data_IF_690248600380
#
_entry.id   IF_690248600380
#
_cell.length_a   1.000
_cell.length_b   1.000
_cell.length_c   1.000
_cell.angle_alpha   90.00
_cell.angle_beta   90.00
_cell.angle_gamma   90.00
#
_symmetry.space_group_name_H-M   'P 1'
#
loop_
_entity.id
_entity.type
_entity.pdbx_description
1 polymer ?
#
# COMPACT_ATOMS: atom_id res chain seq x y z
N UNK A 1 -3.40 17.87 -5.01
CA UNK A 1 -2.88 17.05 -5.76
C UNK A 1 -3.17 15.42 -5.95
N UNK A 2 -3.47 15.13 -6.68
CA UNK A 2 -4.43 13.67 -6.59
C UNK A 2 -3.75 12.55 -6.41
N UNK A 3 -4.35 11.63 -5.48
CA UNK A 3 -3.84 10.66 -5.12
C UNK A 3 -2.51 9.65 -5.83
N UNK A 4 -1.38 9.01 -5.52
CA UNK A 4 -0.62 8.34 -6.56
C UNK A 4 -1.38 6.59 -7.07
N UNK A 5 -2.49 6.35 -6.47
CA UNK A 5 -3.47 5.05 -7.10
C UNK A 5 -4.28 6.13 -8.31
N UNK A 6 -4.37 7.07 -8.22
CA UNK A 6 -4.71 7.86 -9.79
C UNK A 6 -3.43 8.43 -10.77
N UNK A 7 -2.41 8.40 -10.07
CA UNK A 7 -1.36 8.15 -11.70
C UNK A 7 -1.42 6.61 -12.49
N UNK A 8 -1.20 6.08 -11.46
CA UNK A 8 -1.43 4.75 -11.39
C UNK A 8 -2.42 4.26 -12.58
N UNK A 9 -3.82 4.69 -11.88
CA UNK A 9 -4.70 4.21 -13.43
C UNK A 9 -5.00 5.62 -14.37
N UNK A 10 -3.62 6.50 -14.35
CA UNK A 10 -3.86 6.73 -15.77
C UNK A 10 -2.37 6.03 -16.48
N UNK A 11 -1.98 5.01 -16.05
CA UNK A 11 -0.90 4.46 -16.60
C UNK A 11 -1.12 3.83 -17.89
N UNK A 12 -0.37 3.85 -18.76
CA UNK A 12 -0.46 2.93 -20.22
C UNK A 12 0.83 3.03 -20.61
N UNK A 13 1.01 1.59 -20.99
CA UNK A 13 2.42 0.53 -21.38
C UNK A 13 2.39 0.48 -22.63
N UNK A 14 3.90 1.02 -22.99
CA UNK A 14 4.09 0.65 -24.39
C UNK A 14 4.16 -0.50 -24.97
N UNK A 15 3.79 -0.31 -26.36
CA UNK A 15 3.42 -2.02 -27.26
C UNK A 15 4.93 -1.96 -27.67
N UNK A 16 5.92 -1.24 -28.04
CA UNK A 16 6.71 -1.18 -28.91
C UNK A 16 7.70 -0.48 -28.12
N UNK A 17 9.07 -0.27 -28.65
CA UNK A 17 10.29 0.41 -27.88
C UNK A 17 9.99 2.19 -28.08
N UNK A 18 9.25 2.32 -29.34
CA UNK A 18 9.35 3.33 -30.41
C UNK A 18 8.25 4.26 -30.03
N UNK A 19 7.20 3.50 -29.54
CA UNK A 19 5.65 4.08 -28.69
C UNK A 19 5.82 4.93 -27.62
N UNK A 20 7.41 5.04 -26.50
CA UNK A 20 7.10 5.32 -25.47
C UNK A 20 6.57 7.00 -25.07
N UNK A 21 6.33 7.75 -26.50
CA UNK A 21 5.45 9.42 -26.76
C UNK A 21 4.37 8.73 -26.98
N UNK A 22 4.11 8.40 -27.91
CA UNK A 22 2.39 7.77 -27.12
C UNK A 22 1.33 7.42 -26.59
N UNK A 23 2.45 6.56 -25.46
CA UNK A 23 2.34 5.78 -24.21
C UNK A 23 2.10 7.41 -23.57
N UNK A 24 2.97 8.35 -23.62
CA UNK A 24 2.90 9.77 -22.61
C UNK A 24 1.50 10.41 -22.86
N UNK A 25 1.38 10.69 -23.58
CA UNK A 25 -0.37 11.20 -24.52
C UNK A 25 -1.20 10.31 -23.70
N UNK A 26 -1.74 8.82 -23.98
CA UNK A 26 -2.71 8.35 -23.69
C UNK A 26 -2.92 9.06 -22.01
N UNK A 27 -1.41 8.72 -21.11
CA UNK A 27 -1.36 8.76 -19.70
C UNK A 27 -2.21 10.30 -19.17
N UNK A 28 -1.52 11.11 -20.43
CA UNK A 28 -1.88 12.25 -20.45
C UNK A 28 -3.52 12.72 -20.56
N UNK A 29 -4.02 11.75 -21.30
CA UNK A 29 -5.69 11.95 -21.93
C UNK A 29 -6.35 10.98 -20.34
N UNK A 30 -5.64 10.06 -19.87
CA UNK A 30 -6.42 9.55 -18.60
C UNK A 30 -6.10 10.43 -17.45
N UNK A 31 -5.29 11.53 -17.80
CA UNK A 31 -4.70 12.37 -16.51
C UNK A 31 -6.03 13.25 -16.60
N UNK A 32 -6.55 13.73 -17.36
CA UNK A 32 -7.45 14.86 -17.66
C UNK A 32 -9.02 14.35 -17.44
N UNK A 33 -9.07 13.26 -17.56
CA UNK A 33 -10.17 12.35 -17.46
C UNK A 33 -11.22 11.98 -19.19
N UNK A 34 -10.04 12.12 -19.95
CA UNK A 34 -10.53 11.76 -21.40
C UNK A 34 -10.05 10.06 -21.85
N UNK A 35 -11.05 9.23 -20.56
CA UNK A 35 -10.34 7.61 -20.91
C UNK A 35 -10.62 7.06 -22.35
N UNK A 36 -12.14 7.59 -23.10
CA UNK A 36 -12.44 7.46 -24.34
C UNK A 36 -11.33 7.20 -24.93
N UNK A 37 -10.68 8.80 -25.89
CA UNK A 37 -9.95 9.04 -26.20
C UNK A 37 -8.61 8.44 -26.14
N UNK A 38 -8.11 8.32 -24.40
CA UNK A 38 -7.33 7.63 -24.59
C UNK A 38 -6.87 6.07 -25.18
N UNK A 39 -8.09 5.53 -25.10
CA UNK A 39 -8.14 3.84 -25.07
C UNK A 39 -8.38 3.71 -26.68
N UNK A 40 -9.06 4.66 -27.64
CA UNK A 40 -8.95 4.75 -28.98
C UNK A 40 -7.25 5.41 -29.65
N UNK A 41 -6.49 5.96 -28.91
CA UNK A 41 -4.97 6.33 -29.14
C UNK A 41 -4.47 5.02 -28.81
N UNK A 42 -4.68 4.37 -27.87
CA UNK A 42 -4.17 2.98 -27.33
C UNK A 42 -4.18 1.94 -28.74
N UNK A 43 -5.59 1.73 -29.31
CA UNK A 43 -5.77 0.70 -30.02
C UNK A 43 -4.83 1.24 -31.49
N UNK A 44 -4.28 2.58 -31.27
CA UNK A 44 -3.26 3.15 -32.83
C UNK A 44 -2.21 3.10 -32.73
N UNK A 45 -1.50 2.51 -31.56
CA UNK A 45 -0.36 2.89 -31.08
C UNK A 45 0.46 1.68 -31.70
N UNK A 46 -0.11 0.75 -32.20
CA UNK A 46 0.83 -0.35 -32.82
C UNK A 46 1.00 0.42 -34.51
N UNK A 47 0.09 1.24 -35.04
CA UNK A 47 0.65 1.63 -36.34
C UNK A 47 1.65 2.57 -36.33
N UNK A 48 2.17 3.14 -34.93
CA UNK A 48 3.31 4.28 -35.30
C UNK A 48 4.48 3.10 -35.24
N UNK A 49 5.24 3.32 -36.20
CA UNK A 49 6.81 2.44 -36.41
C UNK A 49 8.00 3.37 -36.06
N UNK A 50 7.85 4.39 -36.65
CA UNK A 50 8.73 5.22 -35.72
C UNK A 50 8.78 6.25 -34.59
N UNK A 51 10.09 6.12 -34.13
CA UNK A 51 9.97 7.12 -32.84
C UNK A 51 9.40 7.97 -33.01
N UNK A 52 8.97 9.23 -32.24
CA UNK A 52 8.07 10.27 -32.17
C UNK A 52 9.51 11.40 -31.74
N UNK A 53 9.45 12.85 -32.34
CA UNK A 53 9.91 13.19 -32.05
C UNK A 53 9.10 14.50 -31.16
N UNK A 54 9.45 15.73 -30.26
CA UNK A 54 9.08 16.26 -29.33
C UNK A 54 8.00 17.38 -30.35
N UNK A 55 8.43 17.88 -31.44
CA UNK A 55 7.94 18.43 -32.79
C UNK A 55 5.92 17.69 -32.71
N UNK A 56 6.55 15.90 -33.26
CA UNK A 56 5.51 15.07 -33.08
C UNK A 56 4.43 15.10 -31.91
N UNK A 57 4.80 14.73 -30.64
CA UNK A 57 4.07 15.06 -29.87
C UNK A 57 3.40 16.36 -29.56
N UNK A 58 3.74 17.41 -29.98
CA UNK A 58 2.81 18.51 -29.89
C UNK A 58 2.11 18.49 -30.72
N UNK A 59 1.76 17.92 -32.20
CA UNK A 59 0.80 18.40 -33.19
C UNK A 59 -0.05 17.65 -32.65
N UNK A 60 0.53 16.02 -32.29
CA UNK A 60 -0.66 15.05 -31.30
C UNK A 60 -1.03 15.83 -30.78
N UNK A 61 -0.70 16.27 -29.90
CA UNK A 61 -1.30 16.90 -28.51
C UNK A 61 -2.38 18.01 -28.70
N UNK A 62 -1.76 18.91 -29.82
CA UNK A 62 -2.66 20.20 -30.46
C UNK A 62 -3.98 19.10 -31.33
N UNK A 63 -3.85 17.86 -31.60
CA UNK A 63 -5.04 17.22 -32.81
C UNK A 63 -5.81 17.08 -31.62
N UNK A 64 -5.79 16.90 -30.24
CA UNK A 64 -6.68 16.28 -29.10
C UNK A 64 -7.50 18.18 -28.53
N UNK A 65 -7.33 19.06 -29.04
CA UNK A 65 -7.35 20.49 -28.24
C UNK A 65 -6.63 20.75 -27.57
N UNK A 66 -5.54 20.44 -27.00
CA UNK A 66 -4.96 21.16 -26.15
C UNK A 66 -3.45 22.36 -26.44
N UNK A 67 -3.45 23.39 -25.74
CA UNK A 67 -2.54 24.13 -26.72
C UNK A 67 -1.35 23.19 -25.95
N UNK A 68 0.49 23.03 -26.70
CA UNK A 68 1.42 23.01 -26.08
C UNK A 68 2.60 23.32 -26.71
N UNK A 69 3.89 23.84 -25.67
CA UNK A 69 4.81 24.43 -26.07
C UNK A 69 6.08 23.32 -25.86
N UNK A 70 6.87 23.00 -26.78
CA UNK A 70 8.40 22.08 -26.65
C UNK A 70 9.13 23.17 -25.94
N UNK A 71 9.68 23.19 -24.67
CA UNK A 71 10.27 24.21 -23.93
C UNK A 71 11.23 23.19 -23.23
N UNK A 72 12.29 24.13 -23.11
CA UNK A 72 13.94 23.93 -22.16
C UNK A 72 14.00 24.88 -21.12
N UNK A 73 13.40 24.28 -19.76
CA UNK A 73 13.76 24.79 -18.50
C UNK A 73 14.43 23.95 -17.68
N UNK A 74 14.91 24.72 -16.33
CA UNK A 74 15.75 23.90 -15.35
C UNK A 74 15.52 23.36 -14.31
N UNK A 75 15.65 22.84 -13.05
CA UNK A 75 14.81 22.35 -12.18
C UNK A 75 14.31 23.35 -11.36
N UNK A 76 14.71 24.12 -11.31
CA UNK A 76 13.98 25.11 -10.30
C UNK A 76 12.69 25.65 -10.87
N UNK A 77 12.47 25.67 -12.14
CA UNK A 77 11.06 25.85 -12.92
C UNK A 77 10.31 24.62 -12.80
N UNK A 78 10.89 23.18 -12.89
CA UNK A 78 10.30 22.35 -13.06
C UNK A 78 9.27 22.21 -11.69
N UNK A 79 10.01 22.20 -10.52
CA UNK A 79 9.54 22.46 -8.89
C UNK A 79 8.39 22.79 -8.90
N UNK A 80 8.22 24.09 -9.64
CA UNK A 80 7.11 25.33 -9.47
C UNK A 80 5.59 24.67 -10.27
N UNK A 81 6.33 23.56 -11.59
CA UNK A 81 5.11 23.34 -12.58
C UNK A 81 4.18 22.57 -11.77
N UNK A 82 2.67 23.01 -12.41
CA UNK A 82 1.35 22.78 -11.84
C UNK A 82 0.71 22.01 -13.11
N UNK A 83 1.34 21.06 -13.13
CA UNK A 83 0.68 19.91 -14.12
C UNK A 83 1.27 18.97 -14.38
N UNK A 84 0.59 18.20 -15.23
CA UNK A 84 1.73 17.06 -15.95
C UNK A 84 2.77 18.02 -17.26
N UNK A 85 3.33 17.11 -17.57
CA UNK A 85 4.70 17.22 -17.93
C UNK A 85 5.44 16.70 -19.25
N UNK A 86 5.74 16.18 -20.16
CA UNK A 86 6.51 15.47 -20.85
C UNK A 86 7.93 15.64 -20.90
N UNK A 87 8.57 14.67 -20.28
CA UNK A 87 10.00 15.21 -20.09
C UNK A 87 10.66 14.34 -21.46
N UNK A 88 11.85 14.82 -22.20
CA UNK A 88 12.92 14.47 -22.68
C UNK A 88 13.96 13.86 -22.21
N UNK A 89 13.87 12.30 -22.05
CA UNK A 89 14.90 11.79 -21.33
C UNK A 89 15.98 10.89 -21.90
N UNK A 90 16.81 11.04 -21.15
CA UNK A 90 17.69 9.52 -21.66
C UNK A 90 17.53 8.32 -20.74
N UNK A 91 17.37 7.03 -21.25
CA UNK A 91 16.92 5.51 -20.52
C UNK A 91 18.49 4.94 -19.91
N UNK A 92 18.63 4.29 -19.23
CA UNK A 92 19.58 3.52 -18.83
C UNK A 92 20.87 2.90 -19.74
N UNK A 93 20.44 2.66 -21.04
CA UNK A 93 20.89 1.94 -22.22
C UNK A 93 21.40 3.08 -22.64
N UNK A 94 21.29 4.85 -22.42
CA UNK A 94 21.52 5.75 -23.59
C UNK A 94 20.80 5.52 -24.80
N UNK A 95 19.45 5.52 -24.88
CA UNK A 95 18.84 5.74 -25.25
C UNK A 95 17.47 6.87 -24.88
N UNK A 96 17.40 7.66 -26.16
CA UNK A 96 16.45 8.37 -25.94
C UNK A 96 14.78 7.94 -25.49
N UNK A 97 14.19 8.27 -24.78
CA UNK A 97 12.64 8.19 -23.90
C UNK A 97 12.28 9.35 -23.78
N UNK A 98 10.66 9.04 -23.75
CA UNK A 98 9.69 9.90 -23.26
C UNK A 98 9.02 9.40 -21.50
N UNK A 99 9.12 10.30 -20.61
CA UNK A 99 8.78 10.30 -19.52
C UNK A 99 7.32 11.39 -19.18
N UNK A 100 5.91 11.27 -18.58
CA UNK A 100 5.53 12.09 -18.04
C UNK A 100 5.28 12.22 -16.34
N UNK A 101 5.98 13.56 -16.30
CA UNK A 101 6.24 14.23 -15.04
C UNK A 101 4.13 14.14 -14.75
N UNK A 102 3.90 14.29 -13.45
CA UNK A 102 2.78 14.36 -12.94
C UNK A 102 3.00 15.16 -11.92
N UNK A 103 3.42 15.16 -11.23
CA UNK A 103 3.74 15.90 -9.70
C UNK A 103 5.09 16.30 -9.40
N UNK A 104 5.39 17.11 -8.69
CA UNK A 104 6.46 17.28 -7.77
C UNK A 104 6.27 17.40 -6.45
N UNK A 105 6.85 16.56 -5.38
CA UNK A 105 6.22 16.89 -3.60
C UNK A 105 7.87 17.01 -3.09
N UNK A 106 7.52 17.86 -2.01
CA UNK A 106 8.64 18.22 -1.35
C UNK A 106 8.46 17.12 0.20
N UNK A 107 9.22 16.00 0.42
CA UNK A 107 9.42 15.62 1.79
C UNK A 107 10.73 15.98 2.16
N UNK A 108 10.80 16.34 3.40
CA UNK A 108 11.43 17.22 4.42
C UNK A 108 12.20 18.31 3.62
N UNK A 109 13.60 17.65 3.09
CA UNK A 109 14.57 18.72 2.55
C UNK A 109 14.64 18.56 0.84
N UNK A 110 13.91 16.93 0.60
CA UNK A 110 14.06 16.86 -0.93
C UNK A 110 12.78 16.98 -1.93
N UNK A 111 13.11 17.41 -2.98
CA UNK A 111 12.09 16.69 -3.79
C UNK A 111 12.23 15.16 -4.52
N UNK A 112 11.01 14.73 -4.75
CA UNK A 112 10.80 14.06 -5.41
C UNK A 112 9.60 14.15 -6.55
N UNK A 113 9.99 13.39 -7.84
CA UNK A 113 9.10 13.56 -8.80
C UNK A 113 8.08 12.30 -9.12
N UNK A 114 7.04 12.20 -9.37
CA UNK A 114 6.00 11.17 -9.60
C UNK A 114 5.51 11.06 -11.10
N UNK A 115 7.18 10.18 -11.98
CA UNK A 115 6.72 10.37 -13.10
C UNK A 115 6.08 8.44 -13.79
N UNK A 116 5.57 8.84 -14.97
CA UNK A 116 4.97 8.37 -15.28
C UNK A 116 6.08 7.36 -16.94
N UNK A 117 6.50 5.77 -16.50
CA UNK A 117 7.76 5.61 -17.13
C UNK A 117 6.97 4.23 -17.95
N UNK A 118 6.67 5.20 -19.29
CA UNK A 118 5.38 3.68 -20.55
C UNK A 118 6.18 2.43 -20.43
N UNK A 119 7.63 2.35 -20.22
CA UNK A 119 8.28 1.01 -20.06
C UNK A 119 8.31 0.08 -18.76
N UNK A 120 7.95 1.02 -17.71
CA UNK A 120 7.78 0.44 -16.33
C UNK A 120 6.72 0.73 -15.41
N UNK A 121 6.14 1.52 -15.83
CA UNK A 121 5.30 1.76 -14.74
C UNK A 121 5.25 3.37 -14.15
N UNK A 122 4.62 3.17 -13.37
CA UNK A 122 4.59 4.85 -12.34
C UNK A 122 5.62 5.12 -11.51
N UNK A 123 6.65 5.55 -11.47
CA UNK A 123 8.46 5.50 -10.45
C UNK A 123 8.22 7.19 -9.92
N UNK A 124 8.99 6.88 -8.61
CA UNK A 124 9.06 8.08 -8.13
C UNK A 124 10.95 8.24 -7.99
N UNK A 125 11.13 9.37 -8.49
CA UNK A 125 12.69 9.38 -9.02
C UNK A 125 13.14 11.23 -7.60
N UNK A 126 14.02 10.50 -7.50
CA UNK A 126 14.46 11.43 -6.53
C UNK A 126 15.48 12.51 -7.08
N UNK A 127 15.49 13.97 -6.76
CA UNK A 127 16.06 14.91 -7.96
C UNK A 127 17.56 14.45 -8.19
N UNK A 128 18.61 13.82 -7.76
CA UNK A 128 19.78 13.68 -8.14
C UNK A 128 19.25 12.51 -9.51
N UNK A 129 18.52 11.57 -9.07
CA UNK A 129 18.03 10.39 -10.33
C UNK A 129 18.10 11.32 -11.22
N UNK A 130 16.55 12.11 -10.98
CA UNK A 130 16.03 13.20 -12.13
C UNK A 130 17.42 13.76 -13.00
N UNK A 131 18.15 14.42 -12.41
CA UNK A 131 19.08 15.07 -12.72
C UNK A 131 20.10 14.43 -13.84
N UNK A 132 20.59 13.06 -13.38
CA UNK A 132 20.73 11.96 -14.40
C UNK A 132 20.29 11.80 -15.62
N UNK A 133 18.97 11.12 -15.58
CA UNK A 133 17.92 10.62 -16.46
C UNK A 133 17.82 12.10 -17.54
N UNK A 134 17.48 13.12 -17.14
CA UNK A 134 16.77 14.42 -17.72
C UNK A 134 18.37 15.79 -17.81
N UNK A 135 19.11 15.16 -18.77
CA UNK A 135 20.31 15.81 -19.22
C UNK A 135 19.81 17.22 -20.33
N UNK A 136 18.61 16.35 -21.07
CA UNK A 136 18.18 17.59 -22.13
C UNK A 136 17.81 18.71 -21.57
N UNK A 137 17.55 18.52 -20.37
CA UNK A 137 16.51 20.14 -20.01
C UNK A 137 15.60 20.26 -20.82
N UNK A 138 14.88 19.14 -21.49
CA UNK A 138 13.71 19.60 -22.91
C UNK A 138 12.61 18.77 -22.20
N UNK A 139 11.32 19.10 -22.95
CA UNK A 139 9.99 18.30 -23.16
C UNK A 139 8.54 18.97 -23.53
N UNK A 140 7.92 18.76 -23.39
CA UNK A 140 6.26 19.44 -23.84
C UNK A 140 5.77 19.72 -22.50
N UNK A 141 5.39 21.27 -22.84
CA UNK A 141 4.62 21.77 -21.55
C UNK A 141 3.31 21.54 -22.16
N UNK A 142 2.05 21.12 -21.53
CA UNK A 142 0.62 21.61 -22.14
C UNK A 142 0.19 22.56 -21.36
N UNK A 143 -0.87 23.73 -22.07
CA UNK A 143 -1.19 24.75 -21.51
C UNK A 143 -2.58 24.08 -21.05
N UNK A 144 -3.21 25.52 -20.15
CA UNK A 144 -4.59 25.10 -19.55
C UNK A 144 -5.23 23.96 -19.46
N UNK A 145 -4.36 22.88 -19.32
CA UNK A 145 -5.13 21.59 -19.22
C UNK A 145 -6.48 21.04 -18.29
N UNK A 146 -7.70 21.27 -19.07
CA UNK A 146 -9.13 21.11 -18.61
C UNK A 146 -9.27 19.77 -17.62
N UNK A 147 -9.73 19.69 -16.61
CA UNK A 147 -9.52 18.75 -16.15
C UNK A 147 -11.10 18.12 -16.40
N UNK A 148 -11.70 17.19 -16.71
CA UNK A 148 -12.95 16.98 -16.69
C UNK A 148 -13.01 15.74 -15.24
N UNK A 149 -13.83 15.95 -14.44
CA UNK A 149 -14.49 15.31 -13.72
C UNK A 149 -14.01 14.08 -13.90
N UNK A 150 -13.85 12.75 -13.33
CA UNK A 150 -13.44 11.71 -13.72
C UNK A 150 -14.47 10.87 -12.53
N UNK A 151 -15.17 9.80 -13.30
CA UNK A 151 -16.44 9.31 -12.88
C UNK A 151 -15.40 8.63 -11.25
N UNK A 152 -16.73 8.48 -10.07
CA UNK A 152 -15.83 8.14 -9.00
C UNK A 152 -15.05 6.97 -9.32
N UNK A 153 -14.20 6.77 -8.22
CA UNK A 153 -13.23 6.23 -8.20
C UNK A 153 -14.22 4.35 -7.28
N UNK A 154 -15.36 4.48 -6.95
CA UNK A 154 -16.08 3.76 -6.44
C UNK A 154 -16.66 2.97 -7.52
N UNK A 155 -16.53 2.87 -8.72
CA UNK A 155 -16.84 1.78 -9.78
C UNK A 155 -16.16 0.48 -9.86
N UNK A 156 -14.56 1.01 -9.79
CA UNK A 156 -13.35 0.16 -9.43
C UNK A 156 -13.51 -0.82 -7.91
N UNK A 157 -13.88 -0.18 -7.22
CA UNK A 157 -14.56 -0.94 -5.95
C UNK A 157 -15.27 -1.85 -5.56
N UNK A 158 -16.65 -1.07 -6.62
CA UNK A 158 -17.76 -2.25 -7.01
C UNK A 158 -17.41 -4.06 -7.89
N UNK A 159 -16.28 -3.26 -8.85
CA UNK A 159 -15.67 -4.47 -9.84
C UNK A 159 -14.89 -5.34 -8.92
N UNK A 160 -13.53 -4.85 -8.41
CA UNK A 160 -12.50 -5.68 -7.85
C UNK A 160 -13.16 -6.25 -6.81
N UNK A 161 -14.37 -5.73 -5.77
CA UNK A 161 -14.62 -5.96 -5.07
C UNK A 161 -16.52 -7.05 -5.00
N UNK A 162 -16.11 -7.45 -6.96
CA UNK A 162 -17.80 -8.09 -7.21
C UNK A 162 -18.01 -9.24 -6.63
N UNK A 163 -18.75 -9.47 -5.84
CA UNK A 163 -18.98 -10.82 -5.07
C UNK A 163 -18.86 -12.40 -5.33
N UNK A 164 -18.46 -12.39 -6.54
CA UNK A 164 -18.33 -13.60 -7.04
C UNK A 164 -16.91 -14.03 -6.40
N UNK A 165 -15.64 -13.03 -6.52
CA UNK A 165 -14.61 -13.38 -5.77
C UNK A 165 -14.43 -14.38 -4.52
N UNK A 166 -14.91 -13.88 -3.38
CA UNK A 166 -14.84 -14.28 -2.17
C UNK A 166 -16.34 -15.34 -1.91
N UNK A 167 -16.38 -16.32 -1.71
CA UNK A 167 -17.65 -16.86 -1.31
C UNK A 167 -18.25 -16.38 -0.13
N UNK A 168 -19.80 -16.09 -0.24
CA UNK A 168 -20.73 -15.74 0.35
C UNK A 168 -20.63 -16.01 1.93
N UNK A 169 -19.86 -17.16 2.40
CA UNK A 169 -19.92 -17.71 3.77
C UNK A 169 -18.83 -17.35 4.22
N UNK A 170 -17.90 -17.12 3.61
CA UNK A 170 -16.64 -16.48 4.17
C UNK A 170 -16.58 -15.54 5.00
N UNK A 171 -17.35 -13.85 4.38
CA UNK A 171 -17.04 -13.28 4.81
C UNK A 171 -18.01 -12.84 6.45
N UNK A 172 -18.53 -13.91 7.00
CA UNK A 172 -19.01 -13.78 7.87
C UNK A 172 -18.42 -14.91 8.80
N UNK A 173 -17.60 -15.92 8.30
CA UNK A 173 -17.42 -17.15 9.25
C UNK A 173 -16.12 -16.50 10.01
N UNK A 174 -15.27 -15.94 8.78
CA UNK A 174 -13.91 -15.48 9.28
C UNK A 174 -13.94 -14.22 10.61
N UNK A 175 -15.21 -13.41 10.72
CA UNK A 175 -15.33 -12.62 11.62
C UNK A 175 -15.64 -13.07 12.82
N UNK A 176 -16.62 -14.16 12.54
CA UNK A 176 -17.36 -14.77 13.72
C UNK A 176 -16.26 -15.70 14.48
N UNK A 177 -15.18 -16.75 13.85
CA UNK A 177 -14.16 -17.44 14.52
C UNK A 177 -13.00 -16.38 15.17
N UNK A 178 -12.95 -15.31 14.65
CA UNK A 178 -12.35 -14.12 15.39
C UNK A 178 -12.83 -13.66 16.56
N UNK A 179 -14.39 -13.16 16.23
CA UNK A 179 -14.67 -13.10 17.65
C UNK A 179 -14.98 -14.33 19.10
N UNK A 180 -14.87 -15.39 18.46
CA UNK A 180 -15.10 -16.50 19.10
C UNK A 180 -13.91 -16.36 19.82
N UNK A 181 -13.00 -17.01 19.36
CA UNK A 181 -11.91 -16.73 19.58
C UNK A 181 -11.21 -15.49 21.24
N UNK A 182 -11.53 -14.06 20.39
CA UNK A 182 -11.40 -13.50 21.31
C UNK A 182 -12.54 -13.28 22.68
N UNK A 183 -13.82 -13.66 22.56
CA UNK A 183 -14.44 -14.17 23.92
C UNK A 183 -14.04 -14.72 24.63
N UNK A 184 -13.07 -16.24 24.47
CA UNK A 184 -12.63 -17.12 24.61
C UNK A 184 -11.12 -16.25 25.48
N UNK A 185 -10.57 -15.13 24.78
CA UNK A 185 -9.54 -14.43 25.50
C UNK A 185 -10.07 -13.82 26.45
N UNK A 186 -11.39 -13.05 26.76
CA UNK A 186 -11.52 -12.31 27.70
C UNK A 186 -12.15 -12.83 28.56
N UNK A 187 -13.05 -14.67 28.56
CA UNK A 187 -13.12 -14.98 29.81
C UNK A 187 -11.76 -15.56 30.16
N UNK A 188 -11.24 -16.05 29.87
CA UNK A 188 -9.47 -16.53 29.85
C UNK A 188 -8.91 -15.27 31.09
N UNK A 189 -9.15 -14.10 30.79
CA UNK A 189 -8.11 -12.73 31.55
C UNK A 189 -9.35 -11.96 32.28
N UNK A 190 -10.80 -12.57 32.67
CA UNK A 190 -11.73 -12.45 33.74
C UNK A 190 -11.64 -13.57 34.75
N UNK A 191 -11.57 -14.64 34.09
CA UNK A 191 -11.19 -15.82 35.08
C UNK A 191 -9.97 -16.05 35.98
N UNK A 192 -9.17 -15.40 35.13
CA UNK A 192 -7.59 -15.18 35.97
C UNK A 192 -7.94 -14.02 37.45
N UNK A 193 -8.64 -13.09 36.47
CA UNK A 193 -8.79 -12.17 37.67
C UNK A 193 -9.59 -12.62 38.83
N UNK A 194 -10.58 -13.33 38.64
CA UNK A 194 -11.21 -14.15 39.68
C UNK A 194 -10.41 -14.97 40.71
N UNK A 195 -9.75 -15.74 39.99
CA UNK A 195 -8.73 -16.36 40.81
C UNK A 195 -7.72 -15.22 41.28
N UNK A 196 -7.50 -14.57 41.15
CA UNK A 196 -6.39 -13.86 42.44
C UNK A 196 -7.38 -12.64 43.40
N UNK A 197 -8.55 -12.48 42.98
CA UNK A 197 -9.09 -11.91 43.98
C UNK A 197 -9.81 -12.81 44.83
N UNK A 198 -10.53 -13.83 44.76
CA UNK A 198 -10.96 -15.01 45.28
C UNK A 198 -10.31 -15.77 46.62
N UNK A 199 -9.86 -15.01 47.38
CA UNK A 199 -8.99 -15.49 48.74
C UNK A 199 -9.41 -16.90 48.89
N UNK A 200 -10.47 -17.56 49.00
CA UNK A 200 -11.27 -18.79 49.40
C UNK A 200 -10.59 -19.72 48.24
N UNK A 201 -10.97 -19.46 46.54
CA UNK A 201 -10.62 -21.01 46.07
C UNK A 201 -9.03 -21.33 46.17
N UNK A 202 -8.21 -21.40 46.99
CA UNK A 202 -7.15 -21.59 47.51
C UNK A 202 -6.97 -23.03 48.33
N UNK A 203 -8.19 -23.52 49.12
CA UNK A 203 -8.17 -23.48 50.33
C UNK A 203 -8.47 -25.62 50.31
N UNK A 204 -8.96 -25.69 49.13
CA UNK A 204 -9.13 -27.07 48.94
C UNK A 204 -8.28 -27.39 47.46
N UNK A 205 -7.81 -28.72 47.28
CA UNK A 205 -7.08 -29.81 46.28
C UNK A 205 -7.75 -29.75 45.37
N UNK A 206 -9.07 -30.09 45.67
CA UNK A 206 -10.19 -30.11 44.33
C UNK A 206 -10.56 -29.17 43.55
N UNK A 207 -10.67 -28.13 44.23
CA UNK A 207 -11.42 -26.39 43.76
C UNK A 207 -10.16 -26.21 42.76
N UNK A 208 -8.91 -26.30 43.12
CA UNK A 208 -7.07 -25.92 42.58
C UNK A 208 -7.21 -26.69 41.63
N UNK A 209 -7.38 -27.76 41.24
CA UNK A 209 -7.42 -28.70 40.31
C UNK A 209 -8.81 -28.34 39.11
N UNK A 210 -9.47 -28.32 39.66
CA UNK A 210 -10.72 -28.09 38.78
C UNK A 210 -10.92 -26.69 38.11
N UNK A 211 -10.33 -25.49 38.71
CA UNK A 211 -9.49 -24.09 38.16
C UNK A 211 -9.03 -23.99 36.91
N UNK A 212 -7.95 -25.12 37.55
CA UNK A 212 -6.86 -25.04 36.61
C UNK A 212 -7.13 -26.44 34.91
N UNK A 213 -8.38 -26.84 35.19
CA UNK A 213 -8.41 -27.59 34.67
C UNK A 213 -9.37 -27.18 33.50
N UNK A 214 -10.44 -26.39 33.99
CA UNK A 214 -10.90 -25.48 33.23
C UNK A 214 -10.10 -24.12 32.51
N UNK A 215 -9.42 -23.36 33.12
CA UNK A 215 -7.91 -22.49 33.10
C UNK A 215 -7.49 -23.41 31.22
N UNK A 216 -7.48 -24.35 31.61
CA UNK A 216 -6.45 -25.57 30.54
C UNK A 216 -7.84 -25.64 29.08
N UNK A 217 -8.95 -26.06 29.56
CA UNK A 217 -9.59 -26.11 28.30
C UNK A 217 -9.92 -24.79 27.76
N UNK A 218 -10.57 -23.50 28.39
CA UNK A 218 -10.79 -22.38 27.63
C UNK A 218 -9.45 -21.89 26.78
N UNK A 219 -7.87 -22.21 27.29
CA UNK A 219 -6.73 -22.04 26.58
C UNK A 219 -7.24 -23.06 25.11
N UNK A 220 -7.44 -23.99 25.42
CA UNK A 220 -7.47 -25.27 24.02
C UNK A 220 -8.21 -24.49 23.24
N UNK A 221 -9.39 -24.13 23.90
CA UNK A 221 -11.00 -23.62 22.49
C UNK A 221 -10.59 -22.40 21.93
N UNK A 222 -9.67 -21.24 22.72
CA UNK A 222 -8.99 -20.07 22.22
C UNK A 222 -8.03 -20.26 21.20
N UNK A 223 -7.25 -21.56 21.46
CA UNK A 223 -6.28 -21.78 20.25
C UNK A 223 -6.83 -22.62 19.22
N UNK A 224 -7.55 -23.37 19.59
CA UNK A 224 -8.62 -24.35 18.38
C UNK A 224 -8.82 -23.07 17.17
N UNK A 225 -9.87 -21.88 17.62
CA UNK A 225 -10.42 -21.23 16.93
C UNK A 225 -9.14 -20.45 16.75
N UNK A 226 -8.33 -19.69 17.08
CA UNK A 226 -7.29 -19.00 16.43
C UNK A 226 -6.22 -19.99 15.09
N UNK A 227 -6.71 -21.11 15.25
CA UNK A 227 -6.21 -22.11 14.70
C UNK A 227 -6.49 -22.62 13.01
N UNK A 228 -8.53 -22.25 13.64
CA UNK A 228 -9.49 -22.46 11.93
C UNK A 228 -9.28 -21.57 11.59
N UNK A 229 -9.14 -20.03 12.27
CA UNK A 229 -9.35 -18.88 11.50
C UNK A 229 -7.75 -18.98 10.58
N UNK A 230 -6.93 -19.43 11.08
CA UNK A 230 -5.55 -19.53 10.13
C UNK A 230 -5.77 -20.35 9.22
N UNK A 231 -6.34 -21.84 9.08
CA UNK A 231 -6.71 -22.95 8.13
C UNK A 231 -7.69 -21.96 7.35
N UNK A 232 -8.10 -21.68 7.49
CA UNK A 232 -9.53 -20.62 6.51
C UNK A 232 -8.73 -19.87 5.74
N UNK A 233 -8.08 -18.74 6.19
CA UNK A 233 -7.38 -17.76 5.80
C UNK A 233 -6.53 -18.45 4.84
N UNK A 234 -5.92 -19.57 5.45
CA UNK A 234 -4.67 -20.26 4.03
C UNK A 234 -5.56 -20.75 2.85
N UNK A 235 -6.55 -21.86 2.87
CA UNK A 235 -7.64 -22.22 1.78
C UNK A 235 -7.84 -20.66 1.21
N UNK A 236 -8.65 -19.67 1.78
CA UNK A 236 -8.48 -18.44 1.07
C UNK A 236 -7.96 -18.01 -0.12
N UNK A 237 -6.46 -17.93 0.99
CA UNK A 237 -5.15 -17.63 -0.51
C UNK A 237 -5.18 -18.19 -1.37
N UNK A 238 -5.33 -19.62 -1.45
CA UNK A 238 -5.01 -20.65 -2.03
C UNK A 238 -5.92 -20.72 -3.52
N UNK A 239 -7.08 -20.51 -2.99
CA UNK A 239 -8.72 -20.14 -4.04
C UNK A 239 -8.20 -19.11 -4.97
N UNK A 240 -8.09 -18.12 -4.69
CA UNK A 240 -7.61 -16.16 -4.81
C UNK A 240 -6.55 -16.40 -5.67
N UNK A 241 -5.39 -17.22 -5.45
CA UNK A 241 -4.12 -17.77 -6.19
C UNK A 241 -4.10 -18.29 -7.65
N UNK A 242 -5.22 -19.30 -7.46
CA UNK A 242 -5.04 -20.31 -8.45
C UNK A 242 -6.05 -19.67 -9.39
N UNK A 243 -7.24 -18.64 -8.87
CA UNK A 243 -8.12 -18.40 -9.85
C UNK A 243 -7.70 -17.17 -10.41
N UNK A 244 -6.88 -16.23 -10.35
CA UNK A 244 -6.03 -14.72 -10.51
C UNK A 244 -4.76 -15.87 -10.99
N UNK A 245 -4.22 -16.79 -11.32
CA UNK A 245 -3.31 -16.88 -12.04
C UNK A 245 -3.58 -17.68 -13.27
N UNK A 246 -4.78 -18.51 -13.30
CA UNK A 246 -5.50 -18.94 -14.52
C UNK A 246 -6.08 -17.61 -15.43
N UNK A 247 -6.78 -16.83 -14.75
CA UNK A 247 -6.91 -15.22 -15.33
C UNK A 247 -5.53 -14.61 -16.28
N UNK A 248 -4.73 -14.52 -15.69
CA UNK A 248 -3.77 -13.82 -15.94
C UNK A 248 -3.12 -14.78 -17.14
N UNK A 249 -2.80 -16.04 -16.76
CA UNK A 249 -2.27 -17.45 -18.06
C UNK A 249 -2.92 -16.80 -19.05
N UNK A 250 -4.76 -17.18 -19.13
CA UNK A 250 -5.83 -17.05 -20.35
C UNK A 250 -5.46 -15.49 -21.17
N UNK A 251 -5.00 -14.71 -20.48
CA UNK A 251 -4.58 -13.38 -21.01
C UNK A 251 -3.40 -12.76 -21.78
N UNK A 252 -2.39 -13.94 -20.93
CA UNK A 252 -1.23 -13.76 -21.67
C UNK A 252 -0.96 -14.82 -22.94
N UNK A 253 -1.37 -15.89 -22.74
CA UNK A 253 -1.78 -16.30 -24.19
C UNK A 253 -2.00 -15.87 -25.25
N UNK A 254 -2.51 -14.59 -25.01
CA UNK A 254 -2.63 -13.99 -26.31
C UNK A 254 -1.73 -12.64 -26.97
N UNK A 255 -0.70 -11.96 -26.16
CA UNK A 255 0.00 -10.98 -26.35
C UNK A 255 1.41 -11.06 -26.06
N UNK A 256 2.29 -11.16 -27.11
CA UNK A 256 3.92 -10.46 -26.78
C UNK A 256 5.04 -11.30 -27.34
N UNK A 257 6.14 -10.75 -28.36
CA UNK A 257 7.17 -12.21 -29.42
C UNK A 257 8.24 -12.25 -28.51
N UNK A 258 8.39 -11.08 -27.43
CA UNK A 258 10.15 -11.29 -26.77
C UNK A 258 10.22 -11.44 -25.38
N UNK A 259 11.42 -12.28 -25.49
CA UNK A 259 11.72 -13.31 -24.24
C UNK A 259 11.84 -12.62 -22.67
N UNK A 260 12.89 -11.32 -22.85
CA UNK A 260 13.29 -11.15 -22.02
C UNK A 260 12.66 -9.83 -21.38
N UNK A 261 11.89 -9.20 -21.89
CA UNK A 261 10.34 -8.50 -21.56
C UNK A 261 9.41 -9.25 -20.97
N UNK A 262 9.27 -10.34 -21.47
CA UNK A 262 8.13 -11.29 -21.10
C UNK A 262 8.60 -11.51 -19.26
N UNK A 263 9.93 -12.28 -19.41
CA UNK A 263 10.05 -12.13 -17.55
C UNK A 263 9.81 -11.53 -16.55
N UNK A 264 10.01 -10.43 -16.98
CA UNK A 264 10.26 -9.02 -16.19
C UNK A 264 8.78 -8.58 -16.05
N UNK A 265 8.11 -8.62 -16.67
CA UNK A 265 6.56 -8.70 -17.17
C UNK A 265 5.82 -9.48 -15.89
N UNK A 266 6.01 -10.71 -16.31
CA UNK A 266 5.09 -11.69 -15.82
C UNK A 266 6.00 -11.63 -14.49
N UNK A 267 7.17 -11.75 -14.20
CA UNK A 267 7.33 -11.36 -12.29
C UNK A 267 6.56 -9.99 -12.03
N UNK A 268 6.39 -8.72 -12.51
CA UNK A 268 6.02 -7.34 -12.03
C UNK A 268 4.08 -8.21 -11.54
N UNK A 269 3.51 -9.34 -12.90
CA UNK A 269 2.22 -9.12 -12.43
C UNK A 269 1.92 -10.77 -11.16
N UNK A 270 3.40 -11.61 -11.17
CA UNK A 270 3.28 -12.55 -9.78
C UNK A 270 2.86 -11.56 -8.75
N UNK A 271 3.80 -10.08 -7.89
CA UNK A 271 4.11 -9.17 -7.68
C UNK A 271 2.33 -9.20 -6.97
N UNK A 272 1.48 -8.80 -8.11
CA UNK A 272 0.60 -7.62 -8.10
C UNK A 272 -0.35 -8.74 -7.63
N UNK A 273 -0.31 -10.17 -7.79
CA UNK A 273 -0.90 -10.97 -7.65
C UNK A 273 -1.09 -11.13 -5.70
N UNK A 274 0.15 -11.00 -5.56
CA UNK A 274 0.45 -11.47 -3.77
C UNK A 274 -0.27 -10.10 -2.90
N UNK A 275 0.20 -8.90 -3.95
CA UNK A 275 -0.05 -7.73 -3.20
C UNK A 275 -1.79 -7.76 -2.92
N UNK A 276 -2.37 -8.11 -4.11
CA UNK A 276 -3.65 -8.36 -4.05
C UNK A 276 -4.45 -9.45 -2.93
N UNK A 277 -3.78 -10.33 -2.53
CA UNK A 277 -3.86 -11.42 -1.54
C UNK A 277 -3.62 -10.60 -0.01
N UNK A 278 -2.31 -10.35 -0.12
CA UNK A 278 -2.10 -9.46 1.02
C UNK A 278 -3.45 -8.94 1.59
N UNK A 279 -3.80 -7.58 0.47
CA UNK A 279 -5.08 -6.87 0.71
C UNK A 279 -6.45 -7.83 0.96
N UNK A 280 -6.46 -8.99 -0.09
CA UNK A 280 -7.98 -9.28 0.74
C UNK A 280 -7.43 -10.11 2.19
N UNK A 281 -6.19 -10.30 2.53
CA UNK A 281 -6.12 -11.04 4.17
C UNK A 281 -6.64 -9.48 4.93
N UNK A 282 -5.77 -8.56 4.79
CA UNK A 282 -6.14 -7.42 5.71
C UNK A 282 -7.42 -7.07 5.72
N UNK A 283 -8.25 -6.74 4.49
CA UNK A 283 -9.89 -6.72 4.48
C UNK A 283 -9.95 -7.68 5.41
N UNK A 284 -10.27 -8.66 4.82
CA UNK A 284 -11.15 -10.02 5.77
C UNK A 284 -10.80 -10.19 7.17
N UNK A 285 -9.59 -10.26 7.50
CA UNK A 285 -8.69 -10.76 8.71
C UNK A 285 -8.53 -9.67 9.78
N UNK A 286 -8.37 -8.46 9.36
CA UNK A 286 -7.78 -7.56 10.38
C UNK A 286 -8.89 -6.20 10.38
N UNK A 287 -9.50 -5.56 8.82
CA UNK A 287 -10.89 -4.80 8.96
C UNK A 287 -12.24 -5.46 9.03
N UNK A 288 -12.38 -5.87 8.70
CA UNK A 288 -13.66 -6.37 9.57
C UNK A 288 -13.62 -7.32 10.57
N UNK A 289 -12.87 -7.95 10.61
CA UNK A 289 -12.97 -9.23 12.21
C UNK A 289 -12.33 -8.54 12.85
N UNK A 290 -11.19 -7.53 12.93
CA UNK A 290 -10.39 -6.31 14.43
C UNK A 290 -11.02 -5.87 14.53
N UNK A 291 -12.20 -5.02 13.39
CA UNK A 291 -12.65 -4.06 13.55
C UNK A 291 -14.55 -4.33 14.68
N UNK A 292 -14.76 -5.68 13.92
CA UNK A 292 -15.90 -6.07 15.04
C UNK A 292 -15.65 -6.19 16.29
N UNK A 293 -14.40 -6.83 16.19
CA UNK A 293 -13.82 -7.40 17.82
C UNK A 293 -13.88 -5.60 18.63
N UNK A 294 -13.50 -4.48 17.89
CA UNK A 294 -13.26 -3.24 18.41
C UNK A 294 -14.39 -2.52 18.48
N UNK A 295 -15.54 -2.78 18.10
CA UNK A 295 -16.81 -2.41 18.44
C UNK A 295 -17.34 -2.69 19.49
N UNK A 296 -17.05 -4.02 19.71
CA UNK A 296 -17.54 -5.05 20.64
C UNK A 296 -17.03 -4.25 22.04
N UNK A 297 -15.46 -4.03 22.06
CA UNK A 297 -14.79 -3.63 22.94
C UNK A 297 -15.09 -2.31 23.48
N UNK A 298 -15.38 -1.35 22.34
CA UNK A 298 -16.04 0.23 23.15
C UNK A 298 -17.54 0.13 23.37
N UNK A 299 -17.95 -0.72 23.36
CA UNK A 299 -19.27 -1.25 23.47
C UNK A 299 -19.86 -1.66 24.91
N UNK A 300 -18.77 -2.94 25.13
CA UNK A 300 -18.60 -3.03 26.46
C UNK A 300 -18.30 -1.98 27.26
N UNK A 301 -16.94 -0.82 26.89
CA UNK A 301 -16.58 0.15 28.06
C UNK A 301 -17.79 0.94 28.12
N UNK A 302 -17.97 1.46 26.86
CA UNK A 302 -19.74 2.26 27.69
C UNK A 302 -20.91 1.52 28.16
N UNK A 303 -20.71 0.46 28.73
CA UNK A 303 -21.78 -0.20 29.20
C UNK A 303 -21.09 -0.02 30.66
N UNK A 304 -20.21 -0.10 30.86
CA UNK A 304 -19.06 0.28 32.07
C UNK A 304 -18.74 1.19 32.53
N UNK A 305 -18.54 2.43 31.78
CA UNK A 305 -18.29 3.69 32.26
C UNK A 305 -18.12 4.37 30.64
N UNK A 306 -19.09 5.56 30.59
CA UNK A 306 -18.96 6.55 29.98
C UNK A 306 -17.86 7.40 29.76
N UNK A 307 -17.00 8.03 30.48
CA UNK A 307 -15.84 8.52 30.78
C UNK A 307 -14.73 8.02 29.90
N UNK A 308 -14.41 6.54 30.53
CA UNK A 308 -13.29 6.26 29.73
C UNK A 308 -13.27 5.58 28.36
N UNK A 309 -14.93 5.41 28.10
CA UNK A 309 -15.56 4.82 26.57
C UNK A 309 -15.44 6.53 25.59
N UNK A 310 -15.25 7.35 26.33
CA UNK A 310 -15.66 9.10 25.61
C UNK A 310 -13.74 9.29 25.40
N UNK A 311 -12.74 9.15 26.41
CA UNK A 311 -11.81 9.03 26.08
C UNK A 311 -10.96 8.04 25.11
N UNK A 312 -11.23 7.07 24.89
CA UNK A 312 -11.24 6.14 23.72
C UNK A 312 -11.74 6.22 22.69
N UNK A 313 -12.62 6.64 22.53
CA UNK A 313 -13.48 7.05 21.08
C UNK A 313 -12.60 8.09 21.00
N UNK A 314 -12.24 9.32 21.61
CA UNK A 314 -11.54 10.48 20.50
C UNK A 314 -10.07 10.21 20.60
N UNK A 315 -9.67 9.14 21.11
CA UNK A 315 -8.21 8.47 20.49
C UNK A 315 -8.53 7.97 18.82
N UNK A 316 -9.88 6.88 19.17
CA UNK A 316 -10.08 6.13 17.93
C UNK A 316 -10.18 7.62 16.47
N UNK A 317 -10.74 8.46 16.92
CA UNK A 317 -11.31 9.30 16.19
C UNK A 317 -10.03 10.44 15.18
N UNK A 318 -9.14 10.81 16.65
CA UNK A 318 -7.64 11.19 16.20
C UNK A 318 -6.72 10.34 15.12
N UNK A 319 -6.80 8.89 16.07
CA UNK A 319 -5.49 8.28 15.10
C UNK A 319 -6.44 7.84 13.33
N UNK A 320 -7.41 7.11 13.20
CA UNK A 320 -7.99 7.57 12.10
C UNK A 320 -7.95 8.52 11.19
N UNK A 321 -8.15 9.51 11.48
CA UNK A 321 -8.12 10.57 11.04
C UNK A 321 -6.23 11.11 10.73
N UNK A 322 -5.11 10.97 11.41
CA UNK A 322 -4.55 10.81 11.43
C UNK A 322 -3.92 10.26 10.55
N UNK A 323 -4.46 8.61 10.32
CA UNK A 323 -3.90 7.69 9.09
C UNK A 323 -4.35 8.31 8.32
N UNK A 324 -5.75 7.87 7.81
CA UNK A 324 -6.67 8.68 6.76
C UNK A 324 -5.44 10.00 5.80
N UNK A 325 -5.09 10.99 6.70
CA UNK A 325 -4.61 12.33 6.24
C UNK A 325 -3.02 11.40 5.69
N UNK A 326 -2.40 10.95 6.04
CA UNK A 326 -1.38 9.80 5.96
C UNK A 326 -1.20 8.74 4.73
N UNK A 327 -2.09 8.63 4.77
CA UNK A 327 -2.04 6.76 3.94
C UNK A 327 -1.11 7.17 2.06
N UNK A 328 -1.39 9.08 1.69
CA UNK A 328 -0.79 9.33 0.71
C UNK A 328 0.23 8.88 0.61
N UNK A 329 1.09 9.48 1.51
CA UNK A 329 2.42 9.63 2.45
C UNK A 329 2.88 8.80 2.53
N UNK A 330 2.50 7.79 3.11
CA UNK A 330 3.03 6.07 3.42
C UNK A 330 3.31 5.60 2.40
N UNK A 331 1.89 5.46 1.47
CA UNK A 331 1.97 4.57 -0.04
C UNK A 331 3.21 5.32 -0.91
N UNK A 332 3.32 6.33 -0.95
CA UNK A 332 4.10 6.70 -1.63
C UNK A 332 5.65 6.47 -1.32
N UNK A 333 5.85 6.40 0.16
CA UNK A 333 7.24 5.93 0.46
C UNK A 333 7.37 4.53 -0.07
N UNK A 334 6.56 4.06 0.70
CA UNK A 334 6.66 2.41 0.38
C UNK A 334 6.80 1.80 -1.40
N UNK A 335 6.07 2.76 -1.93
CA UNK A 335 6.50 2.76 -3.74
C UNK A 335 7.84 3.06 -3.62
N UNK A 336 8.45 4.27 -3.34
CA UNK A 336 9.78 4.74 -3.29
C UNK A 336 10.74 3.57 -2.86
N UNK A 337 10.55 2.94 -1.84
CA UNK A 337 11.38 2.32 -0.92
C UNK A 337 11.61 0.55 -1.63
N UNK A 338 10.04 0.15 -2.81
CA UNK A 338 9.53 -0.79 -4.00
C UNK A 338 11.12 -0.76 -5.06
N UNK A 339 10.92 0.77 -5.59
CA UNK A 339 11.56 0.98 -6.48
C UNK A 339 13.22 1.20 -6.16
N UNK A 340 13.18 1.64 -4.79
CA UNK A 340 15.22 1.43 -4.58
C UNK A 340 15.16 0.01 -4.73
N UNK A 341 14.41 -1.10 -4.16
CA UNK A 341 15.08 -2.37 -4.13
C UNK A 341 15.16 -2.61 -5.80
N UNK A 342 14.02 -2.47 -6.45
CA UNK A 342 14.29 -2.92 -7.76
C UNK A 342 15.25 -2.11 -8.54
N UNK A 343 15.74 -0.74 -8.28
CA UNK A 343 17.21 -0.52 -8.84
C UNK A 343 17.90 -1.40 -8.25
N UNK A 344 17.96 -1.69 -7.20
CA UNK A 344 19.48 -2.41 -6.61
C UNK A 344 19.33 -3.85 -7.27
N UNK A 345 18.56 -4.22 -7.43
CA UNK A 345 18.41 -5.79 -8.42
C UNK A 345 18.92 -5.87 -9.63
N UNK A 346 18.25 -4.51 -10.35
CA UNK A 346 18.79 -4.41 -11.90
C UNK A 346 20.13 -4.02 -11.69
N UNK A 347 21.18 -3.42 -10.82
CA UNK A 347 22.10 -2.87 -10.93
C UNK A 347 23.12 -4.85 -10.16
N UNK A 348 22.54 -5.77 -9.65
CA UNK A 348 23.29 -7.02 -9.65
C UNK A 348 23.05 -7.91 -10.98
N UNK A 349 21.96 -7.85 -11.39
CA UNK A 349 21.71 -8.65 -12.78
C UNK A 349 22.41 -8.35 -13.85
N UNK A 350 22.70 -6.70 -14.11
CA UNK A 350 23.94 -6.34 -15.02
C UNK A 350 25.64 -7.04 -14.43
N UNK A 351 25.53 -6.67 -13.49
CA UNK A 351 26.97 -7.24 -12.95
C UNK A 351 27.27 -9.13 -13.23
N UNK A 352 26.23 -9.73 -12.74
CA UNK A 352 26.30 -11.09 -13.52
C UNK A 352 26.01 -11.22 -15.03
N UNK A 353 25.57 -10.17 -15.79
CA UNK A 353 25.91 -10.18 -17.14
C UNK A 353 27.37 -10.19 -17.58
N UNK A 354 27.94 -8.85 -16.63
CA UNK A 354 29.44 -8.36 -16.92
C UNK A 354 30.27 -9.11 -16.62
N UNK A 355 30.19 -10.18 -15.66
CA UNK A 355 31.08 -11.09 -14.92
C UNK A 355 31.25 -12.33 -16.25
N UNK A 356 30.73 -12.77 -16.62
CA UNK A 356 30.95 -13.13 -17.49
C UNK A 356 32.10 -12.79 -19.00
N UNK A 357 32.57 -11.63 -19.14
CA UNK A 357 33.38 -10.98 -19.69
C UNK A 357 34.51 -10.87 -18.43
N UNK A 358 36.38 -10.79 -18.24
CA UNK A 358 36.88 -10.49 -17.77
C UNK A 358 37.43 -9.17 -17.15
N UNK A 359 36.52 -8.81 -15.97
CA UNK A 359 36.56 -7.27 -15.18
C UNK A 359 38.01 -7.38 -14.78
N UNK A 360 38.34 -5.76 -14.43
CA UNK A 360 38.76 -5.05 -14.06
C UNK A 360 38.33 -4.26 -12.27
N UNK A 361 39.35 -4.00 -11.40
CA UNK A 361 38.96 -3.79 -10.67
C UNK A 361 38.56 -2.28 -10.06
N UNK A 362 38.54 -0.93 -11.06
CA UNK A 362 37.95 -0.67 -11.01
C UNK A 362 36.18 -0.43 -11.51
N UNK A 363 35.69 -0.82 -12.14
CA UNK A 363 34.14 -1.66 -12.53
C UNK A 363 33.34 -2.22 -11.32
N UNK A 364 34.20 -2.79 -10.40
CA UNK A 364 33.75 -3.09 -8.95
C UNK A 364 32.88 -2.17 -8.01
N UNK A 365 34.41 -1.46 -7.88
CA UNK A 365 34.36 -0.30 -6.89
C UNK A 365 32.85 0.69 -7.10
N UNK A 366 32.87 1.01 -8.30
CA UNK A 366 32.12 1.73 -9.22
C UNK A 366 30.50 1.13 -8.52
N UNK A 367 30.33 -0.04 -8.98
CA UNK A 367 29.08 -1.02 -8.93
C UNK A 367 29.02 -1.48 -7.29
N UNK A 368 29.97 -1.35 -6.11
CA UNK A 368 29.71 -1.59 -5.42
C UNK A 368 29.44 0.06 -4.33
N UNK A 369 29.70 1.04 -4.84
CA UNK A 369 29.15 2.20 -3.92
C UNK A 369 27.57 2.51 -4.80
N UNK A 370 27.32 2.33 -6.23
CA UNK A 370 25.94 2.47 -6.72
C UNK A 370 25.10 1.56 -5.69
N UNK A 371 25.48 0.34 -5.71
CA UNK A 371 24.68 -0.53 -4.69
C UNK A 371 24.44 0.06 -3.72
N UNK A 372 25.39 0.22 -2.97
CA UNK A 372 25.54 0.63 -1.50
C UNK A 372 24.40 2.14 -1.56
N UNK A 373 24.38 2.66 -2.70
CA UNK A 373 23.78 4.11 -2.78
C UNK A 373 22.22 3.57 -2.29
N UNK A 374 21.69 2.90 -3.35
CA UNK A 374 20.21 2.37 -3.23
C UNK A 374 20.22 1.65 -1.85
N UNK A 375 20.72 0.78 -1.36
CA UNK A 375 20.45 0.17 -0.32
C UNK A 375 20.17 1.18 1.35
N UNK A 376 21.10 1.88 1.29
CA UNK A 376 21.29 2.75 2.15
C UNK A 376 20.16 3.90 2.38
N UNK A 377 19.67 4.81 0.73
CA UNK A 377 18.26 5.29 1.25
C UNK A 377 17.30 4.36 1.42
N UNK A 378 17.25 3.03 1.00
CA UNK A 378 16.12 2.17 1.63
C UNK A 378 16.08 1.94 3.25
N UNK A 379 17.49 2.07 3.67
CA UNK A 379 17.66 1.42 4.84
C UNK A 379 17.25 2.95 5.91
N UNK A 380 17.23 3.82 5.12
CA UNK A 380 16.98 5.49 5.87
C UNK A 380 15.34 5.50 5.84
N UNK A 381 14.47 5.34 4.69
CA UNK A 381 13.55 5.14 4.45
C UNK A 381 12.51 4.24 5.72
N UNK A 382 12.67 3.19 6.11
CA UNK A 382 12.35 1.85 6.41
C UNK A 382 12.67 2.29 7.71
N UNK A 383 14.04 2.67 8.11
CA UNK A 383 14.11 3.25 9.48
C UNK A 383 12.70 4.61 10.05
N UNK A 384 12.55 5.24 9.04
CA UNK A 384 11.80 6.57 9.24
C UNK A 384 9.84 5.82 9.32
N UNK A 385 9.75 4.84 8.57
CA UNK A 385 8.65 4.23 8.86
C UNK A 385 8.63 3.23 10.28
N UNK A 386 9.51 2.55 10.83
CA UNK A 386 9.26 2.12 12.06
C UNK A 386 9.11 2.94 13.00
N UNK A 387 10.18 4.46 13.20
CA UNK A 387 9.75 5.44 14.14
C UNK A 387 8.71 5.90 13.75
N UNK A 388 7.64 6.26 12.75
CA UNK A 388 5.91 6.29 12.31
C UNK A 388 4.94 5.32 13.49
N UNK A 389 5.87 4.01 13.39
CA UNK A 389 5.11 2.60 14.14
C UNK A 389 4.86 2.67 15.32
N UNK A 390 6.14 3.40 15.89
CA UNK A 390 6.57 3.30 17.24
C UNK A 390 5.76 4.60 18.28
N UNK A 391 5.97 6.15 17.16
CA UNK A 391 4.83 6.93 17.70
C UNK A 391 3.67 6.37 17.83
N UNK A 392 3.15 5.83 16.77
CA UNK A 392 1.57 5.44 16.94
C UNK A 392 1.13 4.53 17.98
N UNK A 393 2.56 3.61 18.39
CA UNK A 393 2.02 2.49 19.53
C UNK A 393 1.90 3.51 20.97
N UNK A 394 3.67 4.54 20.93
CA UNK A 394 3.31 5.30 22.42
C UNK A 394 2.17 6.12 22.33
N UNK A 395 1.73 6.52 21.73
CA UNK A 395 0.46 7.14 21.81
C UNK A 395 -0.75 6.43 22.69
N UNK A 396 -1.12 5.41 21.69
CA UNK A 396 -1.87 4.04 22.67
C UNK A 396 -1.73 3.99 24.03
N UNK A 397 -0.60 3.69 24.39
CA UNK A 397 0.30 3.78 25.86
C UNK A 397 0.30 5.13 26.68
N UNK A 398 0.25 6.05 25.85
CA UNK A 398 0.11 7.14 26.64
C UNK A 398 -1.90 7.38 27.25
N UNK A 399 -2.39 7.32 25.86
CA UNK A 399 -3.71 7.08 26.04
C UNK A 399 -4.71 6.67 27.31
N UNK A 400 -3.87 5.07 27.33
CA UNK A 400 -3.93 3.92 28.87
C UNK A 400 -3.76 4.61 29.79
N UNK A 401 -2.50 5.54 29.88
CA UNK A 401 -2.10 6.06 30.84
C UNK A 401 -2.83 7.13 31.45
N UNK A 402 -3.09 8.21 30.80
CA UNK A 402 -4.48 9.20 30.96
C UNK A 402 -5.41 8.63 31.47
N UNK A 403 -6.54 7.73 30.78
CA UNK A 403 -7.09 7.01 30.97
C UNK A 403 -7.10 6.51 32.70
N UNK A 404 -6.33 6.22 32.93
CA UNK A 404 -6.13 5.24 34.54
C UNK A 404 -5.94 6.43 34.80
N UNK A 405 -5.20 7.45 34.77
CA UNK A 405 -4.99 8.53 35.72
C UNK A 405 -6.18 9.21 36.14
N UNK A 406 -7.18 9.68 35.51
CA UNK A 406 -8.30 10.27 35.15
C UNK A 406 -9.35 9.37 36.07
N UNK A 407 -9.45 8.03 36.14
CA UNK A 407 -10.14 6.79 36.82
C UNK A 407 -9.75 7.27 38.52
N UNK A 408 -8.60 7.13 38.19
CA UNK A 408 -8.22 7.15 40.19
C UNK A 408 -8.30 8.57 40.80
N UNK A 409 -8.25 9.63 39.50
CA UNK A 409 -9.05 10.91 40.34
C UNK A 409 -10.25 11.18 41.00
N UNK A 410 -10.88 10.34 39.91
CA UNK A 410 -12.30 10.57 40.13
C UNK A 410 -12.57 9.96 40.83
N UNK A 411 -12.12 9.20 41.97
CA UNK A 411 -12.10 8.40 43.51
C UNK A 411 -12.59 7.24 43.35
N UNK A 412 -12.16 6.13 42.35
CA UNK A 412 -12.98 4.70 41.80
C UNK A 412 -12.71 3.64 43.50
N UNK A 413 -13.19 3.28 43.94
CA UNK A 413 -13.03 2.26 45.00
C UNK A 413 -12.61 0.98 44.48
N UNK A 414 -13.10 0.55 43.35
CA UNK A 414 -13.04 -1.14 42.80
C UNK A 414 -11.79 -1.34 42.41
N UNK A 415 -10.74 -1.73 42.73
CA UNK A 415 -9.58 -2.51 41.84
C UNK A 415 -9.78 -3.09 40.96
N UNK A 416 -10.87 -4.00 40.94
CA UNK A 416 -11.09 -5.26 40.01
C UNK A 416 -12.02 -4.01 38.78
N UNK A 417 -13.01 -3.25 38.74
CA UNK A 417 -13.24 -2.08 38.05
C UNK A 417 -11.97 -1.92 37.25
N UNK A 418 -11.12 -0.25 37.75
CA UNK A 418 -9.87 -0.40 37.39
C UNK A 418 -9.53 -1.37 36.51
N UNK A 419 -9.21 -2.34 36.90
CA UNK A 419 -8.08 -3.23 35.96
C UNK A 419 -9.11 -3.86 34.94
N UNK A 420 -10.21 -4.09 34.80
CA UNK A 420 -11.18 -3.91 34.23
C UNK A 420 -11.23 -3.41 32.75
N UNK A 421 -11.73 -1.82 33.05
CA UNK A 421 -11.30 -0.39 32.24
C UNK A 421 -10.16 -0.29 31.57
N UNK A 422 -9.47 -0.87 32.55
CA UNK A 422 -7.72 -0.89 31.65
C UNK A 422 -7.21 -1.95 31.00
N UNK A 423 -7.55 -3.10 31.31
CA UNK A 423 -7.65 -4.20 30.30
C UNK A 423 -8.31 -3.76 29.04
N UNK A 424 -9.21 -3.00 29.24
CA UNK A 424 -10.39 -2.80 27.93
C UNK A 424 -9.81 -2.13 27.08
N UNK A 425 -9.31 -0.66 27.56
CA UNK A 425 -8.83 0.36 26.78
C UNK A 425 -7.48 0.07 26.44
N UNK A 426 -6.46 -0.58 26.82
CA UNK A 426 -5.64 -1.23 25.89
C UNK A 426 -5.54 -1.79 25.27
N UNK A 427 -6.64 -3.06 25.45
CA UNK A 427 -7.05 -4.16 23.58
C UNK A 427 -7.34 -3.42 22.95
N UNK A 428 -8.42 -2.26 23.34
CA UNK A 428 -8.69 -1.34 21.85
C UNK A 428 -7.21 -0.71 21.42
N UNK A 429 -6.34 -0.01 22.47
CA UNK A 429 -5.34 0.59 21.20
C UNK A 429 -4.71 -0.59 20.19
N UNK A 430 -4.52 -1.47 20.68
CA UNK A 430 -3.34 -3.03 19.77
C UNK A 430 -4.77 -3.05 18.49
N UNK A 431 -5.81 -3.48 18.96
CA UNK A 431 -6.75 -3.48 17.62
C UNK A 431 -6.44 -2.60 16.63
N UNK A 432 -6.89 -1.47 17.26
CA UNK A 432 -7.03 0.14 16.32
C UNK A 432 -5.52 0.20 15.74
N UNK A 433 -4.33 -0.16 16.44
CA UNK A 433 -3.45 -0.46 15.66
C UNK A 433 -3.08 -1.16 14.59
N UNK A 434 -3.61 -2.62 14.79
CA UNK A 434 -3.86 -3.46 13.90
C UNK A 434 -4.80 -3.19 12.58
N UNK A 435 -5.78 -2.29 12.72
CA UNK A 435 -6.63 -1.88 11.92
C UNK A 435 -5.58 -0.95 11.03
N UNK A 436 -5.03 0.07 11.51
CA UNK A 436 -4.41 0.89 11.17
C UNK A 436 -3.32 0.87 10.28
N UNK A 437 -2.77 -0.73 10.72
CA UNK A 437 -1.44 -0.95 9.64
C UNK A 437 -2.29 -1.33 8.43
N UNK A 438 -3.46 -2.46 8.70
CA UNK A 438 -3.99 -2.90 7.52
C UNK A 438 -4.32 -1.64 6.12
N UNK A 439 -4.80 -0.65 6.39
CA UNK A 439 -5.42 0.54 5.64
C UNK A 439 -4.04 0.96 4.50
N UNK A 440 -3.18 0.65 4.82
CA UNK A 440 -2.23 0.82 3.46
C UNK A 440 -1.91 -0.43 2.77
N UNK A 441 -2.17 -1.82 3.46
CA UNK A 441 -2.11 -2.81 2.30
C UNK A 441 -3.70 -3.14 1.70
N UNK A 442 -4.18 -2.63 2.51
CA UNK A 442 -5.61 -2.93 1.43
C UNK A 442 -5.72 -1.37 0.46
N UNK A 443 -4.80 -0.55 0.50
CA UNK A 443 -4.85 0.67 -0.69
C UNK A 443 -4.26 0.14 -1.24
N UNK A 444 -3.09 -0.27 -1.59
CA UNK A 444 -2.03 -0.89 -2.41
C UNK A 444 -2.70 -2.19 -2.88
N UNK A 445 -3.32 -3.32 -2.15
CA UNK A 445 -4.23 -4.38 -3.29
C UNK A 445 -4.98 -3.98 -4.48
N UNK A 446 -6.03 -2.47 -3.65
CA UNK A 446 -6.74 -1.94 -4.88
C UNK A 446 -5.79 -1.49 -6.32
N UNK A 447 -5.06 -1.09 -5.58
CA UNK A 447 -4.06 -0.93 -7.13
C UNK A 447 -3.81 -1.62 -7.60
N UNK A 448 -3.08 -2.74 -7.06
CA UNK A 448 -2.84 -4.16 -7.82
C UNK A 448 -3.90 -5.01 -9.14
N UNK A 449 -4.69 -4.66 -8.03
CA UNK A 449 -6.61 -4.84 -8.85
C UNK A 449 -6.43 -4.16 -10.12
N UNK A 450 -6.10 -2.78 -9.90
CA UNK A 450 -6.35 -2.21 -11.33
C UNK A 450 -5.32 -2.69 -12.16
N UNK A 451 -4.24 -2.70 -11.62
CA UNK A 451 -2.68 -3.51 -12.96
C UNK A 451 -3.11 -4.50 -13.18
N UNK A 452 -3.88 -5.22 -12.44
CA UNK A 452 -4.93 -6.70 -13.05
C UNK A 452 -5.69 -6.56 -14.02
N UNK A 453 -6.36 -5.35 -14.34
CA UNK A 453 -7.38 -5.11 -14.70
C UNK A 453 -8.93 -5.82 -14.74
N UNK A 454 -9.22 -6.33 -13.18
CA UNK A 454 -9.97 -7.07 -12.59
C UNK A 454 -11.44 -6.60 -13.12
#
# INVERSE_FOLDING_TARGET
MKNLGFYQSTFVRQTNANNCGMACICMLLRYSGRNKQADELAQRMDSYKSELSLLDLKNTVEGFGWDARCVEMDLDTLRDLKGPFIMHTVNEDGRFHFLTLFAVKKMAEEFFYVVGDPSYGIKIMSESDLRLAWVSSSGLYIENMTLKKRGSDLRYWKNALDWRLIPKPLWYSVPFINLMSFLFGIMLSAFLQQLLTVQATIRSLKLRIAVLVLLLIIMICKNLFTYLKQRLMIYINKIVNIWLATRIADNIATAVPDNLQHETALRKKLIDIAKFQLSINALISVIFSDGLVLITLLGSLLALDLYAALINLCYIAVTVSCVVIKVPDHFFSEMYLNDLYHQSEKILLKRNALSATHETPIVEDNFKSCYQHYIQKAGKMAATFSTSLFRNEASGAITVILMLGFEMAMGVESAAFLIAVTVLSYLITIFLQRVNSAFPVVYEGVQAARALNL
#
